data_IF_812412588035
#
_entry.id   IF_812412588035
#
_cell.length_a   1.000
_cell.length_b   1.000
_cell.length_c   1.000
_cell.angle_alpha   90.00
_cell.angle_beta   90.00
_cell.angle_gamma   90.00
#
_symmetry.space_group_name_H-M   'P 1'
#
loop_
_entity.id
_entity.type
_entity.pdbx_description
1 polymer ?
#
# COMPACT_ATOMS: atom_id res chain seq x y z
N UNK A 1 -24.21 -10.73 5.45
CA UNK A 1 -24.21 -9.64 6.14
C UNK A 1 -23.31 -9.77 6.76
N UNK A 2 -21.72 -9.99 7.18
CA UNK A 2 -20.87 -9.98 8.10
C UNK A 2 -21.07 -8.28 8.61
N UNK A 3 -20.51 -8.64 9.87
CA UNK A 3 -20.04 -6.96 10.26
C UNK A 3 -19.18 -6.20 9.68
N UNK A 4 -18.17 -6.88 9.45
CA UNK A 4 -17.66 -6.46 8.35
C UNK A 4 -18.06 -5.64 7.25
N UNK A 5 -18.85 -6.62 6.25
CA UNK A 5 -19.04 -5.66 5.60
C UNK A 5 -20.19 -4.80 5.98
N UNK A 6 -20.61 -4.91 7.09
CA UNK A 6 -21.37 -3.11 7.27
C UNK A 6 -20.32 -2.23 7.48
N UNK A 7 -18.66 -2.33 8.08
CA UNK A 7 -18.55 -1.34 8.48
C UNK A 7 -17.60 -0.87 7.21
N UNK A 8 -17.29 -1.60 6.54
CA UNK A 8 -16.79 -1.34 5.23
C UNK A 8 -17.41 -0.98 3.94
N UNK A 9 -18.34 -1.03 3.94
CA UNK A 9 -19.49 -0.55 3.23
C UNK A 9 -19.53 0.88 3.03
N UNK A 10 -19.64 1.84 2.05
CA UNK A 10 -19.16 3.13 1.99
C UNK A 10 -20.59 3.93 2.32
N UNK A 11 -20.60 4.73 3.09
CA UNK A 11 -21.53 5.57 4.16
C UNK A 11 -22.09 6.50 3.43
N UNK A 12 -21.68 7.04 2.08
CA UNK A 12 -21.66 7.90 1.40
C UNK A 12 -22.35 7.77 0.24
N UNK A 13 -23.40 8.34 -0.25
CA UNK A 13 -23.48 8.36 -1.92
C UNK A 13 -23.84 9.69 -1.55
N UNK A 14 -22.83 10.18 -2.59
CA UNK A 14 -22.39 11.00 -2.89
C UNK A 14 -22.73 11.18 -4.51
N UNK A 15 -23.31 12.35 -4.99
CA UNK A 15 -23.52 12.53 -6.22
C UNK A 15 -22.37 13.33 -7.22
N UNK A 16 -22.64 13.10 -8.15
CA UNK A 16 -21.51 13.24 -9.17
C UNK A 16 -20.66 14.74 -9.01
N UNK A 17 -22.23 15.89 -8.98
CA UNK A 17 -22.26 17.01 -8.73
C UNK A 17 -21.30 17.90 -7.96
N UNK A 18 -21.23 17.53 -6.50
CA UNK A 18 -21.02 17.41 -4.82
C UNK A 18 -19.26 17.07 -5.40
N UNK A 19 -19.29 16.23 -5.98
CA UNK A 19 -18.11 15.74 -6.30
C UNK A 19 -17.20 16.59 -7.27
N UNK A 20 -18.05 17.02 -7.90
CA UNK A 20 -16.73 17.85 -9.24
C UNK A 20 -16.78 19.16 -8.59
N UNK A 21 -18.10 19.60 -7.82
CA UNK A 21 -17.80 21.22 -7.37
C UNK A 21 -16.70 21.23 -5.89
N UNK A 22 -16.61 20.09 -5.22
CA UNK A 22 -15.19 19.94 -4.42
C UNK A 22 -13.82 20.26 -5.59
N UNK A 23 -13.93 19.26 -6.09
CA UNK A 23 -12.50 19.26 -7.15
C UNK A 23 -12.06 20.34 -7.69
N UNK A 24 -13.32 21.08 -8.23
CA UNK A 24 -12.97 22.38 -8.88
C UNK A 24 -12.61 23.50 -8.21
N UNK A 25 -13.17 23.33 -7.04
CA UNK A 25 -12.45 24.34 -5.89
C UNK A 25 -11.36 24.14 -5.47
N UNK A 26 -10.38 23.11 -5.49
CA UNK A 26 -9.08 22.32 -5.05
C UNK A 26 -8.57 23.08 -6.08
N UNK A 27 -6.94 23.85 -5.14
CA UNK A 27 -5.78 24.36 -5.98
C UNK A 27 -4.97 23.63 -5.57
N UNK A 28 -5.04 22.22 -6.54
CA UNK A 28 -4.12 21.08 -6.08
C UNK A 28 -2.44 21.38 -6.61
N UNK A 29 -1.22 21.28 -5.84
CA UNK A 29 -0.15 21.60 -6.66
C UNK A 29 0.09 20.47 -7.76
N UNK A 30 0.53 20.68 -9.19
CA UNK A 30 0.85 19.99 -10.09
C UNK A 30 1.64 19.44 -10.02
N UNK A 31 2.25 18.04 -10.42
CA UNK A 31 3.94 17.65 -10.46
C UNK A 31 4.15 18.04 -11.62
N UNK A 32 5.84 18.55 -11.71
CA UNK A 32 6.52 19.31 -13.24
C UNK A 32 6.67 17.89 -14.02
N UNK A 33 6.96 18.44 -15.59
CA UNK A 33 6.89 17.04 -16.54
C UNK A 33 8.25 16.30 -16.33
N UNK A 34 9.05 17.24 -15.84
CA UNK A 34 10.32 16.40 -15.24
C UNK A 34 10.42 14.97 -14.30
N UNK A 35 9.20 15.13 -13.15
CA UNK A 35 8.88 14.64 -11.84
C UNK A 35 8.34 13.65 -12.76
N UNK A 36 7.49 13.46 -13.94
CA UNK A 36 6.56 12.70 -14.23
C UNK A 36 7.22 11.39 -14.71
N UNK A 37 8.26 11.50 -15.54
CA UNK A 37 9.22 10.84 -16.18
C UNK A 37 9.66 9.68 -15.13
N UNK A 38 10.35 10.10 -14.48
CA UNK A 38 10.59 9.22 -12.51
C UNK A 38 9.52 8.68 -12.32
N UNK A 39 8.35 9.20 -12.15
CA UNK A 39 7.19 8.35 -11.82
C UNK A 39 6.87 6.92 -12.80
N UNK A 40 7.05 7.26 -14.32
CA UNK A 40 6.58 6.11 -15.10
C UNK A 40 7.83 5.38 -15.09
N UNK A 41 9.11 5.82 -14.41
CA UNK A 41 10.28 4.54 -14.49
C UNK A 41 9.95 3.30 -14.09
N UNK A 42 10.76 2.23 -15.21
CA UNK A 42 10.86 0.90 -14.53
C UNK A 42 10.89 0.61 -13.32
N UNK A 43 10.96 -0.44 -12.78
CA UNK A 43 12.04 -0.41 -10.99
C UNK A 43 12.53 -1.23 -11.39
N UNK A 44 13.64 -1.29 -10.50
CA UNK A 44 15.29 -2.23 -11.35
C UNK A 44 15.30 -2.96 -10.07
N UNK A 45 16.36 -4.15 -10.73
CA UNK A 45 16.71 -5.42 -9.72
C UNK A 45 17.53 -4.69 -8.59
N UNK A 46 18.41 -3.98 -8.39
CA UNK A 46 18.75 -3.43 -7.34
C UNK A 46 17.64 -2.55 -6.42
N UNK A 47 16.68 -1.79 -7.07
CA UNK A 47 15.68 -1.60 -5.84
C UNK A 47 14.45 -2.29 -5.32
N UNK A 48 14.41 -3.25 -6.04
CA UNK A 48 13.81 -4.69 -5.42
C UNK A 48 14.71 -5.23 -4.11
N UNK A 49 15.94 -5.38 -5.09
CA UNK A 49 16.70 -5.96 -3.70
C UNK A 49 16.67 -5.19 -1.69
N UNK A 50 17.38 -3.77 -2.61
CA UNK A 50 17.39 -2.96 -1.74
C UNK A 50 16.08 -2.96 -0.48
N UNK A 51 14.51 -2.81 -1.35
CA UNK A 51 13.51 -3.20 -0.91
C UNK A 51 13.38 -4.44 0.24
N UNK A 52 13.88 -5.55 -0.52
CA UNK A 52 13.87 -6.90 0.23
C UNK A 52 14.74 -6.71 1.52
N UNK A 53 15.94 -6.21 1.49
CA UNK A 53 16.59 -6.23 2.59
C UNK A 53 16.19 -5.12 3.61
N UNK A 54 15.46 -4.17 2.88
CA UNK A 54 14.53 -3.09 3.86
C UNK A 54 13.69 -3.43 4.66
N UNK A 55 12.83 -4.82 4.46
CA UNK A 55 11.99 -5.50 5.05
C UNK A 55 12.14 -5.94 6.64
N UNK A 56 10.95 -5.59 7.49
CA UNK A 56 11.21 -6.06 8.85
C UNK A 56 11.01 -7.48 8.94
N UNK A 57 11.93 -8.09 9.61
CA UNK A 57 12.17 -9.98 9.64
C UNK A 57 11.09 -9.91 10.71
N UNK A 58 10.59 -9.05 11.81
CA UNK A 58 9.73 -9.59 13.31
C UNK A 58 8.31 -9.13 12.59
N UNK A 59 7.71 -9.00 11.56
CA UNK A 59 6.70 -8.84 10.84
C UNK A 59 6.01 -10.15 10.74
N UNK A 60 4.38 -10.03 10.86
CA UNK A 60 4.16 -11.64 10.50
C UNK A 60 3.56 -11.52 8.95
N UNK A 61 3.62 -12.53 8.71
CA UNK A 61 3.79 -13.35 7.05
C UNK A 61 2.24 -12.85 6.73
N UNK A 62 1.71 -13.22 5.45
CA UNK A 62 0.35 -12.79 4.80
C UNK A 62 -0.25 -14.65 5.10
N UNK A 63 -0.90 -15.01 3.72
CA UNK A 63 -1.55 -16.62 3.95
C UNK A 63 -0.24 -17.39 3.25
N UNK A 64 0.80 -16.87 2.72
CA UNK A 64 1.45 -17.67 1.62
C UNK A 64 2.65 -18.73 2.69
N UNK A 65 2.75 -17.83 3.96
CA UNK A 65 3.87 -18.45 4.81
C UNK A 65 5.45 -17.66 4.89
N UNK A 66 5.03 -16.99 3.93
CA UNK A 66 6.71 -16.59 3.21
C UNK A 66 6.86 -15.32 4.44
N UNK A 67 8.37 -15.60 5.21
CA UNK A 67 8.82 -14.42 5.62
C UNK A 67 9.69 -13.58 5.56
N UNK A 68 9.58 -12.74 5.91
CA UNK A 68 10.81 -11.41 5.14
C UNK A 68 12.29 -11.90 5.53
N UNK A 69 12.30 -13.03 6.21
CA UNK A 69 14.28 -13.27 6.91
C UNK A 69 14.22 -14.46 5.23
N UNK A 70 13.10 -15.44 4.94
CA UNK A 70 13.04 -16.32 4.02
C UNK A 70 13.84 -15.41 2.64
N UNK A 71 12.69 -14.39 1.98
CA UNK A 71 12.83 -13.25 1.30
C UNK A 71 14.44 -12.92 1.26
N UNK A 72 14.75 -12.43 2.29
CA UNK A 72 15.96 -12.07 2.68
C UNK A 72 17.17 -12.97 2.07
N UNK A 73 16.68 -14.33 2.70
CA UNK A 73 18.27 -15.46 2.12
C UNK A 73 18.29 -15.67 0.73
N UNK A 74 17.46 -15.57 0.19
CA UNK A 74 16.45 -16.59 -1.15
C UNK A 74 16.60 -14.98 -2.09
N UNK A 75 17.11 -13.75 -1.52
CA UNK A 75 16.98 -12.55 -2.45
C UNK A 75 17.49 -12.75 -4.15
N UNK A 76 18.38 -13.09 -4.52
CA UNK A 76 18.84 -13.39 -5.48
C UNK A 76 18.70 -13.98 -6.77
N UNK A 77 17.62 -15.07 -5.91
CA UNK A 77 16.93 -16.25 -6.64
C UNK A 77 15.32 -15.79 -6.97
N UNK A 78 15.00 -14.91 -6.41
CA UNK A 78 13.46 -14.57 -6.24
C UNK A 78 13.35 -13.00 -7.00
N UNK A 79 14.61 -12.64 -7.17
CA UNK A 79 13.90 -10.99 -7.54
C UNK A 79 13.90 -11.06 -8.87
N UNK A 80 14.18 -11.58 -9.97
CA UNK A 80 13.67 -12.06 -11.36
C UNK A 80 12.59 -12.18 -11.81
N UNK A 81 12.36 -13.36 -10.60
CA UNK A 81 10.43 -13.62 -10.52
C UNK A 81 9.79 -12.54 -10.12
N UNK A 82 9.92 -12.02 -9.23
CA UNK A 82 8.92 -10.71 -8.29
C UNK A 82 8.70 -9.83 -9.28
N UNK A 83 9.79 -8.99 -10.39
CA UNK A 83 10.00 -8.23 -11.25
C UNK A 83 9.10 -8.79 -12.39
N UNK A 84 9.27 -9.73 -12.93
CA UNK A 84 8.50 -10.47 -13.88
C UNK A 84 6.81 -10.16 -13.61
N UNK A 85 6.71 -10.68 -12.62
CA UNK A 85 5.41 -10.51 -12.23
C UNK A 85 4.82 -9.29 -12.17
N UNK A 86 5.59 -8.19 -11.61
CA UNK A 86 5.01 -7.09 -11.66
C UNK A 86 5.16 -6.52 -12.58
N UNK A 87 5.89 -6.63 -13.89
CA UNK A 87 5.93 -6.40 -14.94
C UNK A 87 4.60 -6.74 -15.70
N UNK A 88 4.20 -7.92 -15.65
CA UNK A 88 3.09 -8.36 -15.61
C UNK A 88 1.87 -7.95 -15.63
N UNK A 89 1.58 -7.94 -14.20
CA UNK A 89 0.47 -6.96 -13.58
C UNK A 89 0.10 -5.52 -14.17
N UNK A 90 1.58 -5.22 -14.48
CA UNK A 90 1.32 -3.10 -14.85
C UNK A 90 0.87 -3.72 -16.24
N UNK A 91 1.25 -4.49 -17.65
CA UNK A 91 0.82 -4.82 -18.45
C UNK A 91 -0.44 -4.92 -18.78
N UNK A 92 -0.54 -6.02 -17.40
CA UNK A 92 -2.55 -6.61 -18.04
C UNK A 92 -3.23 -5.79 -17.14
N UNK A 93 -2.54 -4.44 -16.45
CA UNK A 93 -3.69 -3.93 -15.28
C UNK A 93 -4.28 -4.59 -14.22
N UNK A 94 -3.84 -5.92 -14.27
CA UNK A 94 -4.32 -6.85 -13.19
C UNK A 94 -3.22 -7.52 -11.70
N UNK A 95 -3.42 -7.38 -10.63
CA UNK A 95 -2.71 -7.98 -10.10
C UNK A 95 -2.53 -9.53 -9.49
N UNK A 96 -1.69 -9.99 -9.43
CA UNK A 96 -1.60 -11.67 -9.65
C UNK A 96 -2.94 -11.83 -7.92
N UNK A 97 -3.34 -13.30 -7.99
CA UNK A 97 -4.81 -13.20 -6.90
C UNK A 97 -4.30 -13.18 -5.90
N UNK A 98 -3.13 -14.07 -5.81
CA UNK A 98 -2.53 -13.99 -4.31
C UNK A 98 -1.91 -12.88 -3.46
N UNK A 99 -1.55 -11.36 -4.30
CA UNK A 99 -1.54 -10.71 -3.65
C UNK A 99 -2.86 -9.41 -3.34
N UNK A 100 -4.07 -9.96 -3.80
CA UNK A 100 -5.23 -9.70 -3.64
C UNK A 100 -5.72 -10.45 -1.95
N UNK A 101 -5.31 -11.45 -1.64
CA UNK A 101 -5.68 -12.22 -0.72
C UNK A 101 -5.00 -10.85 0.75
N UNK A 102 -5.68 -11.29 1.76
CA UNK A 102 -4.90 -10.82 2.85
C UNK A 102 -5.77 -11.95 4.18
N UNK A 103 -5.10 -12.16 5.46
CA UNK A 103 -5.54 -12.62 6.56
C UNK A 103 -6.41 -11.45 7.23
N UNK A 104 -7.17 -11.31 7.71
CA UNK A 104 -7.64 -10.60 8.51
C UNK A 104 -7.48 -10.86 10.18
N UNK A 105 -6.61 -9.90 10.98
CA UNK A 105 -6.69 -10.38 12.61
C UNK A 105 -7.54 -9.31 13.51
N UNK A 106 -7.72 -9.55 14.72
CA UNK A 106 -8.10 -8.52 15.38
C UNK A 106 -7.63 -8.12 16.32
N UNK A 107 -7.08 -7.48 16.70
CA UNK A 107 -6.54 -6.50 17.60
C UNK A 107 -7.35 -5.95 18.66
N UNK A 108 -7.15 -6.95 20.01
CA UNK A 108 -8.00 -5.89 21.56
C UNK A 108 -7.52 -4.20 21.41
N UNK A 109 -8.55 -3.26 21.72
CA UNK A 109 -7.78 -2.14 22.26
C UNK A 109 -8.07 -1.89 23.61
N UNK A 110 -6.76 -1.19 23.84
CA UNK A 110 -6.40 -1.55 25.31
C UNK A 110 -7.31 -0.52 26.16
N UNK A 111 -7.57 -1.21 26.82
CA UNK A 111 -9.04 -0.67 28.47
C UNK A 111 -9.96 -1.07 27.91
N UNK A 112 -10.43 -1.42 26.81
CA UNK A 112 -12.13 -1.90 26.55
C UNK A 112 -12.18 -2.93 26.79
N UNK A 113 -13.86 -3.61 26.49
CA UNK A 113 -14.22 -4.85 26.80
C UNK A 113 -14.19 -5.78 25.48
N UNK A 114 -13.46 -6.82 26.10
CA UNK A 114 -13.22 -7.81 24.86
C UNK A 114 -14.08 -8.56 24.15
N UNK A 115 -15.61 -8.65 25.24
CA UNK A 115 -16.76 -8.82 24.55
C UNK A 115 -17.42 -8.21 23.39
N UNK A 116 -17.10 -7.07 23.68
CA UNK A 116 -17.32 -6.73 22.03
C UNK A 116 -16.94 -6.23 20.86
N UNK A 117 -17.43 -6.24 19.95
CA UNK A 117 -16.34 -6.70 18.89
C UNK A 117 -16.11 -5.45 18.30
N UNK A 118 -16.96 -4.32 18.39
CA UNK A 118 -16.51 -2.71 18.13
C UNK A 118 -15.07 -2.35 18.77
N UNK A 119 -14.87 -3.18 19.31
CA UNK A 119 -13.63 -2.62 20.63
C UNK A 119 -12.21 -3.34 19.65
N UNK A 120 -12.55 -4.44 18.63
CA UNK A 120 -11.33 -4.72 18.52
C UNK A 120 -10.58 -3.53 16.71
N UNK A 121 -9.54 -3.58 16.36
CA UNK A 121 -8.99 -3.30 15.11
C UNK A 121 -8.87 -4.31 14.26
N UNK A 122 -9.57 -4.36 13.05
CA UNK A 122 -9.04 -5.17 12.25
C UNK A 122 -7.78 -5.01 11.41
N UNK A 123 -6.91 -5.96 11.38
CA UNK A 123 -5.43 -5.74 10.98
C UNK A 123 -5.21 -6.71 9.42
N UNK A 124 -5.06 -6.42 8.16
CA UNK A 124 -4.92 -6.85 6.53
C UNK A 124 -3.22 -7.33 6.85
N UNK A 125 -3.00 -8.36 7.26
CA UNK A 125 -2.06 -9.21 7.00
C UNK A 125 -1.94 -9.74 5.40
N UNK A 126 -0.82 -9.24 4.65
CA UNK A 126 -0.53 -9.15 2.99
C UNK A 126 0.63 -9.85 2.89
N UNK A 127 0.81 -10.43 2.07
CA UNK A 127 1.92 -11.35 1.46
C UNK A 127 3.04 -10.32 1.25
N UNK A 128 4.44 -10.71 1.81
CA UNK A 128 5.84 -9.82 1.75
C UNK A 128 5.92 -9.53 0.27
N UNK A 129 5.78 -10.39 -0.73
CA UNK A 129 5.31 -10.21 -2.08
C UNK A 129 5.18 -8.68 -2.84
N UNK A 130 3.32 -8.36 -1.93
CA UNK A 130 3.08 -7.03 -2.59
C UNK A 130 3.26 -6.10 -1.39
N UNK A 131 4.07 -6.28 -0.22
CA UNK A 131 4.78 -5.23 0.61
C UNK A 131 5.93 -4.95 -0.43
N UNK A 132 6.65 -5.82 -1.03
CA UNK A 132 7.81 -5.49 -1.44
C UNK A 132 7.50 -4.62 -2.83
N UNK A 133 5.85 -5.18 -3.36
CA UNK A 133 6.08 -4.18 -5.27
C UNK A 133 5.26 -2.25 -3.83
N UNK A 134 5.05 -2.55 -3.01
CA UNK A 134 4.26 -1.27 -2.69
C UNK A 134 5.49 -0.12 -1.74
N UNK A 135 6.09 -1.08 -1.73
CA UNK A 135 7.93 -0.13 -1.04
C UNK A 135 8.57 0.27 -2.20
N UNK A 136 8.72 -0.88 -3.31
CA UNK A 136 9.31 0.03 -4.10
C UNK A 136 9.46 0.95 -5.16
N UNK A 137 7.31 1.22 -4.82
CA UNK A 137 7.40 2.32 -5.76
C UNK A 137 7.48 3.64 -5.63
N UNK A 138 7.37 4.11 -4.26
CA UNK A 138 7.72 5.10 -3.37
C UNK A 138 9.03 5.71 -3.41
N UNK A 139 9.87 4.45 -3.26
CA UNK A 139 11.28 4.83 -3.25
C UNK A 139 11.75 5.78 -3.86
N UNK A 140 11.39 5.14 -5.48
CA UNK A 140 11.81 6.10 -7.34
C UNK A 140 11.26 6.65 -7.58
N UNK A 141 9.94 6.62 -7.13
CA UNK A 141 8.93 7.70 -7.72
C UNK A 141 8.27 8.70 -7.30
N UNK A 142 8.22 8.26 -5.72
CA UNK A 142 6.95 9.22 -4.77
C UNK A 142 8.40 10.45 -3.73
N UNK A 143 9.47 10.29 -4.32
CA UNK A 143 10.19 11.25 -3.76
C UNK A 143 10.09 12.46 -3.56
N UNK A 144 9.86 12.91 -5.01
CA UNK A 144 9.42 14.36 -5.09
C UNK A 144 8.01 14.77 -4.81
N UNK A 145 6.88 13.70 -4.31
CA UNK A 145 5.59 13.81 -4.31
C UNK A 145 5.71 14.26 -2.44
N UNK A 146 6.94 13.67 -1.98
CA UNK A 146 6.93 13.72 -0.56
C UNK A 146 7.16 15.13 0.07
N UNK A 147 7.80 15.95 -1.03
CA UNK A 147 8.50 17.52 -0.96
C UNK A 147 7.13 17.88 -1.38
N UNK A 148 6.10 17.54 -2.07
CA UNK A 148 4.42 18.41 -2.06
C UNK A 148 3.81 17.86 -1.01
N UNK A 149 3.97 16.75 -0.11
CA UNK A 149 3.16 16.83 1.19
C UNK A 149 2.84 17.37 1.58
N UNK A 150 4.01 18.52 2.43
CA UNK A 150 3.58 19.63 3.37
C UNK A 150 2.73 20.75 2.58
N UNK A 151 2.72 21.20 0.93
CA UNK A 151 2.23 21.98 0.73
C UNK A 151 0.30 21.09 0.21
N UNK A 152 0.33 19.92 0.60
CA UNK A 152 -0.45 19.47 0.43
C UNK A 152 -1.56 18.90 1.75
N UNK A 153 -1.55 19.26 2.64
CA UNK A 153 -1.70 18.86 3.85
C UNK A 153 -2.07 20.27 4.90
N UNK A 154 -3.46 20.41 5.21
CA UNK A 154 -4.28 21.87 5.61
C UNK A 154 -3.23 21.91 7.37
N UNK A 155 -3.25 23.31 7.50
CA UNK A 155 -2.63 23.36 9.20
C UNK A 155 -2.42 22.65 10.05
N UNK A 156 -4.53 22.01 10.24
CA UNK A 156 -4.83 20.89 11.18
C UNK A 156 -3.97 19.78 10.88
N UNK A 157 -3.47 19.18 9.39
CA UNK A 157 -3.09 18.29 9.87
C UNK A 157 -1.61 17.70 9.96
N UNK A 158 -0.76 18.68 10.11
CA UNK A 158 0.73 19.69 10.00
C UNK A 158 1.07 18.67 11.63
N UNK A 159 1.22 17.80 12.02
CA UNK A 159 1.61 17.48 13.19
C UNK A 159 2.71 17.38 13.28
#
# INVERSE_FOLDING_TARGET
>A
MTYLEVIFSPCINLNQQDLNKFFNNLSLPKLREENKGKLYSCISEEEFYNTIKSLSTSKAHGNDGFEAEFLNVSSKEIILMLLCLYYQAVEEKIMPPTMRLAIISLLPKPGKDHLEVKNYRPISLLNNDYKILQKSIPLNKFTHIYDLGPALLSKDQKV
#
